data_IF_855180186028
#
_entry.id   IF_855180186028
#
_cell.length_a   1.000
_cell.length_b   1.000
_cell.length_c   1.000
_cell.angle_alpha   90.00
_cell.angle_beta   90.00
_cell.angle_gamma   90.00
#
_symmetry.space_group_name_H-M   'P 1'
#
loop_
_entity.id
_entity.type
_entity.pdbx_description
1 polymer ?
#
# COMPACT_ATOMS: atom_id res chain seq x y z
N UNK A 1 -34.19 -0.20 19.58
CA UNK A 1 -35.23 0.29 18.36
C UNK A 1 -33.93 0.54 16.59
N UNK A 2 -34.37 -1.19 16.34
CA UNK A 2 -33.55 -1.37 15.51
C UNK A 2 -33.47 -0.08 13.80
N UNK A 3 -32.52 0.54 13.76
CA UNK A 3 -32.62 1.40 12.58
C UNK A 3 -32.27 0.29 11.31
N UNK A 4 -33.23 -0.24 10.25
CA UNK A 4 -33.07 -0.81 9.06
C UNK A 4 -32.46 0.25 8.64
N UNK A 5 -31.24 -0.15 8.43
CA UNK A 5 -30.37 1.00 7.35
C UNK A 5 -30.52 0.37 6.03
N UNK A 6 -31.71 0.92 5.26
CA UNK A 6 -32.22 1.59 4.05
C UNK A 6 -30.77 1.15 3.21
N UNK A 7 -30.67 -0.38 1.99
CA UNK A 7 -29.90 -0.23 1.68
C UNK A 7 -30.59 0.29 0.13
N UNK A 8 -29.14 1.52 -0.19
CA UNK A 8 -29.79 2.22 -1.48
C UNK A 8 -29.98 1.43 -2.75
N UNK A 9 -31.53 1.10 -3.00
CA UNK A 9 -31.73 0.63 -4.14
C UNK A 9 -30.89 1.28 -5.65
N UNK A 10 -30.21 0.27 -6.28
CA UNK A 10 -29.90 0.34 -7.45
C UNK A 10 -30.33 -0.58 -8.25
N UNK A 11 -31.38 -0.24 -9.81
CA UNK A 11 -31.75 -0.94 -10.98
C UNK A 11 -30.91 -1.61 -11.38
N UNK A 12 -31.00 -2.65 -12.23
CA UNK A 12 -30.42 -3.72 -12.65
C UNK A 12 -29.36 -2.96 -13.62
N UNK A 13 -27.98 -2.67 -13.59
CA UNK A 13 -26.67 -2.22 -14.40
C UNK A 13 -26.24 -3.08 -14.87
N UNK A 14 -26.08 -2.64 -16.78
CA UNK A 14 -24.50 -4.02 -17.18
C UNK A 14 -23.56 -4.03 -16.93
N UNK A 15 -23.57 -5.23 -16.30
CA UNK A 15 -21.97 -5.21 -15.59
C UNK A 15 -20.49 -5.45 -16.95
N UNK A 16 -21.18 -5.06 -18.25
CA UNK A 16 -19.61 -5.50 -19.22
C UNK A 16 -18.73 -4.61 -19.71
N UNK A 17 -18.60 -3.91 -19.10
CA UNK A 17 -18.16 -2.65 -18.68
C UNK A 17 -16.60 -3.11 -17.93
N UNK A 18 -17.23 -4.27 -17.27
CA UNK A 18 -15.90 -4.82 -16.09
C UNK A 18 -15.00 -5.42 -16.77
N UNK A 19 -15.96 -6.10 -17.80
CA UNK A 19 -15.51 -7.44 -18.29
C UNK A 19 -14.06 -6.45 -19.71
N UNK A 20 -13.79 -5.05 -19.70
CA UNK A 20 -13.38 -4.24 -20.68
C UNK A 20 -11.81 -4.21 -20.23
N UNK A 21 -11.01 -4.35 -21.35
CA UNK A 21 -9.25 -3.90 -20.87
C UNK A 21 -9.54 -2.82 -20.34
N UNK A 22 -8.46 -2.66 -19.35
CA UNK A 22 -7.80 -1.49 -18.76
C UNK A 22 -6.47 -0.88 -19.21
N UNK A 23 -6.25 -0.01 -20.17
CA UNK A 23 -4.99 0.17 -20.50
C UNK A 23 -3.96 1.45 -19.10
N UNK A 24 -3.10 0.85 -18.83
CA UNK A 24 -2.71 2.02 -17.67
C UNK A 24 -1.20 2.91 -18.92
N UNK A 25 -1.28 3.93 -18.67
CA UNK A 25 -0.87 4.69 -20.10
C UNK A 25 1.20 5.00 -19.48
N UNK A 26 0.80 5.17 -18.01
CA UNK A 26 2.52 5.14 -17.90
C UNK A 26 3.16 4.22 -18.35
N UNK A 27 2.95 2.89 -18.37
CA UNK A 27 3.93 1.48 -18.14
C UNK A 27 3.12 0.95 -19.74
N UNK A 28 1.76 1.71 -20.20
CA UNK A 28 1.17 0.78 -21.33
C UNK A 28 1.19 -0.67 -21.29
N UNK A 29 0.78 -0.99 -19.78
CA UNK A 29 0.43 -2.27 -19.29
C UNK A 29 -1.13 -2.64 -19.69
N UNK A 30 -1.29 -3.53 -19.82
CA UNK A 30 -3.33 -3.77 -20.33
C UNK A 30 -3.54 -4.97 -19.52
N UNK A 31 -4.42 -4.55 -18.32
CA UNK A 31 -5.35 -5.60 -17.71
C UNK A 31 -6.19 -5.76 -18.62
N UNK A 32 -6.52 -7.38 -18.53
CA UNK A 32 -7.60 -7.86 -19.44
C UNK A 32 -9.29 -7.51 -19.27
N UNK A 33 -9.30 -7.11 -17.74
CA UNK A 33 -10.88 -7.06 -17.15
C UNK A 33 -10.55 -5.85 -15.95
N UNK A 34 -11.33 -4.97 -15.50
CA UNK A 34 -11.25 -4.39 -14.11
C UNK A 34 -11.71 -4.57 -12.82
N UNK A 35 -10.99 -6.20 -13.06
CA UNK A 35 -11.24 -7.04 -11.68
C UNK A 35 -9.83 -6.87 -10.76
N UNK A 36 -9.28 -6.39 -9.94
CA UNK A 36 -8.40 -6.46 -9.12
C UNK A 36 -8.20 -6.98 -7.42
N UNK A 37 -7.64 -7.90 -7.55
CA UNK A 37 -7.51 -8.75 -6.07
C UNK A 37 -6.64 -7.60 -5.00
N UNK A 38 -6.88 -6.95 -4.28
CA UNK A 38 -6.61 -6.50 -3.35
C UNK A 38 -5.31 -7.53 -2.08
N UNK A 39 -4.85 -6.11 -2.03
CA UNK A 39 -3.54 -6.56 -0.67
C UNK A 39 -4.02 -7.48 0.41
N UNK A 40 -4.03 -8.45 0.59
CA UNK A 40 -4.10 -8.86 1.81
C UNK A 40 -3.17 -9.64 2.89
N UNK A 41 -3.15 -9.25 3.77
CA UNK A 41 -1.77 -9.93 4.26
C UNK A 41 -1.94 -11.33 4.91
N UNK A 42 -1.01 -12.65 4.06
CA UNK A 42 -1.29 -13.95 3.76
C UNK A 42 -1.02 -14.65 4.98
N UNK A 43 -0.02 -14.29 5.74
CA UNK A 43 0.47 -14.56 7.09
C UNK A 43 0.87 -15.92 6.45
N UNK A 44 1.61 -16.60 5.79
CA UNK A 44 2.04 -17.76 5.11
C UNK A 44 3.45 -18.09 4.83
N UNK A 45 4.17 -16.45 4.56
CA UNK A 45 5.47 -16.83 4.33
C UNK A 45 6.19 -17.76 5.30
N UNK A 46 7.80 -18.11 5.27
CA UNK A 46 8.30 -18.43 6.09
C UNK A 46 8.70 -17.48 7.70
N UNK A 47 8.29 -18.06 8.91
CA UNK A 47 8.81 -17.49 10.14
C UNK A 47 9.98 -17.65 10.98
N UNK A 48 11.03 -17.80 11.24
CA UNK A 48 12.03 -18.22 11.97
C UNK A 48 12.34 -17.19 13.69
N UNK A 49 12.11 -18.01 14.86
CA UNK A 49 12.03 -16.86 15.89
C UNK A 49 13.48 -16.25 15.83
N UNK A 50 14.39 -16.21 15.55
CA UNK A 50 15.79 -16.59 16.07
C UNK A 50 16.91 -15.97 15.36
N UNK A 51 16.70 -16.61 13.31
CA UNK A 51 17.13 -16.35 12.32
C UNK A 51 16.28 -15.03 11.61
N UNK A 52 16.94 -13.65 11.41
CA UNK A 52 15.63 -12.72 10.74
C UNK A 52 15.76 -12.99 9.51
N UNK A 53 16.95 -13.81 8.96
CA UNK A 53 17.22 -13.83 7.53
C UNK A 53 16.28 -14.97 6.68
N UNK A 54 15.87 -15.86 7.59
CA UNK A 54 14.75 -17.16 6.94
C UNK A 54 13.15 -16.58 7.43
N UNK A 55 13.12 -15.10 7.92
CA UNK A 55 11.88 -14.76 7.56
C UNK A 55 11.39 -13.95 6.64
N UNK A 56 10.00 -14.47 6.27
CA UNK A 56 9.17 -13.71 5.41
C UNK A 56 9.60 -14.56 3.74
N UNK A 57 10.13 -15.65 3.46
CA UNK A 57 10.77 -16.44 2.30
C UNK A 57 8.88 -16.57 1.62
N UNK A 58 8.59 -16.50 0.54
CA UNK A 58 7.04 -17.04 -0.02
C UNK A 58 7.34 -18.89 0.03
N UNK A 59 6.36 -19.06 0.90
CA UNK A 59 6.10 -20.59 0.86
C UNK A 59 5.43 -21.26 -0.44
N UNK A 60 5.35 -22.01 -0.75
CA UNK A 60 4.22 -23.01 -2.32
C UNK A 60 2.78 -22.84 -1.66
N UNK A 61 3.12 -22.86 -0.64
CA UNK A 61 1.26 -22.81 -0.01
C UNK A 61 1.34 -20.91 -0.65
N UNK A 62 1.62 -19.74 -0.22
CA UNK A 62 1.36 -18.68 -1.00
C UNK A 62 1.58 -18.33 -2.19
N UNK A 63 2.82 -19.49 -3.44
CA UNK A 63 2.66 -19.37 -4.80
C UNK A 63 1.57 -20.17 -5.11
N UNK A 64 0.49 -21.32 -4.69
CA UNK A 64 -0.32 -22.05 -5.04
C UNK A 64 -1.81 -21.09 -4.73
N UNK A 65 -1.62 -20.14 -3.74
CA UNK A 65 -2.96 -19.09 -3.67
C UNK A 65 -2.88 -18.07 -5.12
N UNK A 66 -1.38 -17.58 -5.46
CA UNK A 66 -1.55 -16.70 -6.01
C UNK A 66 -1.55 -17.45 -7.56
N UNK A 67 -1.17 -18.78 -7.64
CA UNK A 67 -1.71 -19.49 -8.80
C UNK A 67 -3.15 -19.23 -9.36
N UNK A 68 -3.96 -19.36 -8.25
CA UNK A 68 -5.80 -19.65 -8.35
C UNK A 68 -6.13 -18.26 -8.55
N UNK A 69 -5.76 -17.12 -7.73
CA UNK A 69 -5.85 -16.27 -8.89
C UNK A 69 -5.73 -15.74 -9.91
N UNK A 70 -4.38 -15.78 -10.11
CA UNK A 70 -3.88 -15.51 -11.98
C UNK A 70 -4.27 -16.68 -13.13
N UNK A 71 -5.38 -17.96 -12.50
CA UNK A 71 -5.32 -18.64 -13.90
C UNK A 71 -6.73 -19.10 -13.62
N UNK A 72 -7.47 -19.34 -14.98
CA UNK A 72 -8.30 -19.60 -15.20
C UNK A 72 -9.94 -18.81 -15.51
N UNK A 73 -10.83 -18.71 -16.10
CA UNK A 73 -11.67 -17.95 -17.52
C UNK A 73 -11.84 -16.27 -16.30
N UNK A 74 -11.99 -16.55 -15.38
CA UNK A 74 -12.70 -15.55 -14.50
C UNK A 74 -11.22 -14.93 -13.43
N UNK A 75 -10.12 -15.06 -13.74
CA UNK A 75 -8.89 -14.71 -13.18
C UNK A 75 -9.30 -13.19 -12.84
N UNK A 76 -8.36 -12.18 -11.64
CA UNK A 76 -7.98 -11.17 -11.54
C UNK A 76 -7.20 -10.93 -12.14
N UNK A 77 -7.16 -9.41 -13.12
CA UNK A 77 -6.38 -8.76 -13.93
C UNK A 77 -5.80 -8.08 -13.18
N UNK A 78 -5.62 -7.70 -12.37
CA UNK A 78 -4.52 -7.52 -11.20
C UNK A 78 -4.34 -7.88 -10.19
N UNK A 79 -3.69 -8.54 -9.64
CA UNK A 79 -3.38 -9.10 -8.54
C UNK A 79 -2.23 -8.43 -7.62
N UNK A 80 -2.71 -7.96 -6.60
CA UNK A 80 -1.64 -7.01 -5.26
C UNK A 80 -1.67 -7.95 -4.34
N UNK A 81 -0.41 -8.07 -3.81
CA UNK A 81 0.36 -9.17 -3.05
C UNK A 81 -0.53 -8.71 -1.20
N UNK A 82 -0.23 -9.24 -0.68
CA UNK A 82 -0.24 -8.42 0.84
C UNK A 82 1.16 -8.36 1.26
N UNK A 83 1.36 -7.81 2.56
CA UNK A 83 2.27 -6.58 2.65
C UNK A 83 3.61 -7.51 2.22
N UNK A 84 4.90 -6.83 2.09
CA UNK A 84 6.28 -7.14 1.41
C UNK A 84 7.30 -6.06 2.60
N UNK A 85 7.41 -6.22 3.73
CA UNK A 85 8.12 -5.34 4.77
C UNK A 85 9.61 -5.34 3.90
N UNK A 86 10.02 -3.93 4.44
CA UNK A 86 11.43 -4.18 3.86
C UNK A 86 12.53 -3.94 4.89
N UNK A 87 12.25 -4.71 5.75
CA UNK A 87 13.41 -5.18 7.28
C UNK A 87 13.03 -6.37 7.87
N UNK A 88 13.74 -6.60 8.79
CA UNK A 88 13.44 -8.17 9.08
C UNK A 88 12.82 -8.20 10.27
N UNK A 89 13.07 -6.76 11.35
CA UNK A 89 12.28 -6.60 12.27
C UNK A 89 11.55 -5.54 12.43
N UNK A 90 11.49 -5.21 11.50
CA UNK A 90 10.31 -3.91 11.51
C UNK A 90 9.14 -4.48 10.51
N UNK A 91 8.47 -5.30 11.53
CA UNK A 91 7.81 -6.17 10.59
C UNK A 91 6.01 -5.63 10.98
N UNK A 92 5.14 -5.58 9.70
CA UNK A 92 3.83 -5.31 9.83
C UNK A 92 3.20 -6.62 10.78
N UNK A 93 2.95 -8.14 10.29
CA UNK A 93 2.50 -9.07 10.60
C UNK A 93 3.41 -10.01 10.46
N UNK A 94 3.41 -11.03 11.64
CA UNK A 94 3.83 -12.36 11.40
C UNK A 94 3.63 -13.09 10.27
N UNK A 95 4.85 -13.61 9.73
CA UNK A 95 4.77 -14.27 8.16
C UNK A 95 4.31 -13.43 7.15
N UNK A 96 4.84 -12.10 7.02
CA UNK A 96 4.60 -11.18 5.73
C UNK A 96 5.83 -11.61 4.89
N UNK A 97 5.63 -11.60 3.71
CA UNK A 97 6.50 -11.54 2.72
C UNK A 97 7.76 -10.50 2.86
N UNK A 98 9.05 -10.80 2.61
CA UNK A 98 10.22 -9.59 3.03
C UNK A 98 11.33 -9.59 2.20
N UNK A 99 11.77 -8.75 1.68
CA UNK A 99 12.85 -8.04 0.59
C UNK A 99 13.71 -6.98 1.49
N UNK A 100 14.93 -7.40 2.09
CA UNK A 100 15.52 -6.01 2.64
C UNK A 100 16.63 -5.77 1.64
N UNK A 101 17.57 -4.45 1.65
CA UNK A 101 18.11 -4.30 1.11
C UNK A 101 19.31 -4.91 0.92
N UNK A 102 19.79 -6.29 1.46
CA UNK A 102 20.82 -6.86 2.07
C UNK A 102 20.27 -8.06 1.33
N UNK A 103 18.71 -8.70 0.58
CA UNK A 103 18.46 -9.66 -0.36
C UNK A 103 19.34 -9.64 -1.76
N UNK A 104 20.16 -10.33 -2.16
CA UNK A 104 20.70 -10.80 -3.37
C UNK A 104 19.73 -10.78 -4.42
N UNK A 105 19.48 -10.61 -5.37
CA UNK A 105 18.77 -11.18 -7.15
C UNK A 105 19.09 -12.31 -7.26
N UNK A 106 19.19 -13.83 -6.43
CA UNK A 106 19.47 -15.08 -6.38
C UNK A 106 19.26 -15.70 -5.04
N UNK A 107 19.31 -17.19 -4.90
CA UNK A 107 18.92 -18.17 -3.96
C UNK A 107 17.56 -18.07 -3.48
N UNK A 108 17.20 -18.80 -2.78
CA UNK A 108 15.63 -19.62 -2.07
C UNK A 108 14.82 -18.13 -2.28
N UNK A 109 15.27 -16.90 -1.61
CA UNK A 109 13.99 -15.77 -1.14
C UNK A 109 13.93 -15.45 -2.57
N UNK A 110 14.63 -15.41 -3.44
CA UNK A 110 14.46 -14.38 -4.86
C UNK A 110 13.76 -15.76 -5.98
N UNK A 111 14.09 -17.03 -5.77
CA UNK A 111 13.47 -18.04 -6.58
C UNK A 111 12.40 -17.91 -6.45
N UNK A 112 12.05 -17.86 -5.06
CA UNK A 112 10.33 -17.93 -4.41
C UNK A 112 9.82 -16.85 -4.69
N UNK A 113 10.28 -15.86 -4.75
CA UNK A 113 9.16 -14.00 -5.34
C UNK A 113 9.30 -14.37 -6.66
N UNK A 114 10.24 -15.31 -7.46
CA UNK A 114 10.16 -15.40 -8.92
C UNK A 114 9.01 -16.38 -8.96
N UNK A 115 9.02 -17.40 -8.61
CA UNK A 115 7.24 -18.28 -8.60
C UNK A 115 6.64 -17.95 -8.50
N UNK A 116 6.39 -17.19 -7.30
CA UNK A 116 5.19 -16.90 -7.00
C UNK A 116 4.59 -15.57 -8.07
N UNK A 117 5.12 -14.83 -8.52
CA UNK A 117 4.94 -13.79 -9.64
C UNK A 117 5.15 -14.72 -10.97
N UNK A 118 5.46 -15.76 -11.31
CA UNK A 118 5.41 -16.73 -12.91
C UNK A 118 3.73 -16.98 -12.70
N UNK A 119 3.52 -17.59 -11.42
CA UNK A 119 2.52 -18.70 -11.17
C UNK A 119 0.93 -17.44 -10.94
N UNK A 120 1.36 -16.40 -10.43
CA UNK A 120 0.09 -15.26 -10.56
C UNK A 120 -0.21 -15.11 -12.10
N UNK A 121 1.04 -14.86 -12.69
CA UNK A 121 1.03 -14.20 -14.08
C UNK A 121 0.38 -15.36 -15.34
N UNK A 122 0.41 -16.66 -14.68
CA UNK A 122 0.08 -18.00 -15.35
C UNK A 122 -1.00 -17.82 -16.97
N UNK A 123 -1.99 -16.67 -16.57
CA UNK A 123 -3.05 -16.66 -17.98
C UNK A 123 -3.31 -15.11 -17.79
N UNK A 124 -1.86 -14.14 -18.03
CA UNK A 124 -1.97 -12.84 -18.40
C UNK A 124 -2.26 -12.19 -17.13
N UNK A 125 -2.85 -12.67 -16.08
CA UNK A 125 -2.45 -11.13 -15.20
C UNK A 125 -1.55 -9.90 -14.43
N UNK A 126 -1.69 -9.39 -14.25
CA UNK A 126 -0.76 -8.43 -14.42
C UNK A 126 -0.49 -8.62 -12.41
N UNK A 127 0.91 -8.48 -11.72
CA UNK A 127 1.14 -8.62 -10.37
C UNK A 127 1.84 -7.19 -9.98
N UNK A 128 1.46 -6.88 -8.89
CA UNK A 128 2.46 -5.93 -8.05
C UNK A 128 2.42 -6.75 -6.77
N UNK A 129 3.95 -6.51 -6.25
CA UNK A 129 4.27 -6.09 -4.71
C UNK A 129 3.68 -4.69 -3.99
N UNK A 130 2.96 -5.47 -2.51
CA UNK A 130 2.92 -4.35 -1.93
C UNK A 130 3.76 -4.12 -0.99
N UNK A 131 4.73 -3.35 -1.47
CA UNK A 131 5.86 -2.43 -0.09
C UNK A 131 5.64 -2.40 0.94
N UNK A 132 5.92 -2.04 1.61
CA UNK A 132 5.10 -1.75 3.22
C UNK A 132 6.50 -1.01 4.18
N UNK A 133 5.85 -0.64 5.20
CA UNK A 133 7.14 -0.25 6.19
C UNK A 133 5.49 0.06 7.45
N UNK A 134 5.90 -0.80 8.54
CA UNK A 134 5.27 -0.35 9.98
C UNK A 134 5.32 1.14 10.49
N UNK A 135 6.65 1.38 10.47
CA UNK A 135 6.52 2.88 11.14
C UNK A 135 6.00 2.73 12.55
N UNK A 136 5.51 3.57 13.03
CA UNK A 136 4.71 3.63 14.98
C UNK A 136 3.83 1.95 14.81
N UNK A 137 3.76 1.55 13.89
CA UNK A 137 2.89 0.25 13.97
C UNK A 137 4.15 -1.09 14.42
N UNK A 138 5.18 -0.81 14.25
CA UNK A 138 6.42 -2.44 14.54
C UNK A 138 5.69 -2.54 15.96
N UNK A 139 5.48 -3.84 16.16
CA UNK A 139 5.41 -4.65 17.32
C UNK A 139 6.03 -4.22 18.10
N UNK A 140 6.03 -4.19 19.44
CA UNK A 140 6.80 -3.76 20.80
C UNK A 140 7.48 -4.87 21.35
N UNK A 141 7.30 -6.47 20.63
CA UNK A 141 7.83 -7.63 20.01
C UNK A 141 9.42 -8.12 19.90
N UNK A 142 8.83 -7.19 18.58
CA UNK A 142 10.09 -7.41 17.78
C UNK A 142 11.21 -5.83 17.96
N UNK A 143 10.83 -4.61 17.80
CA UNK A 143 11.76 -3.64 18.56
C UNK A 143 10.96 -2.89 19.68
N UNK A 144 12.16 -2.24 19.94
CA UNK A 144 11.69 -0.97 21.12
C UNK A 144 11.50 -0.20 20.52
N UNK A 145 12.00 0.73 19.50
CA UNK A 145 11.78 2.02 19.20
C UNK A 145 11.48 1.60 17.57
N UNK A 146 10.79 2.53 17.07
CA UNK A 146 10.29 2.53 15.63
C UNK A 146 10.24 4.05 14.81
N UNK A 147 10.61 4.24 13.51
CA UNK A 147 10.30 5.28 12.53
C UNK A 147 9.73 5.63 12.53
N UNK A 148 8.99 6.94 12.59
CA UNK A 148 7.78 7.84 12.09
C UNK A 148 8.32 8.96 11.91
N UNK A 149 7.50 9.76 11.14
CA UNK A 149 7.05 10.71 10.61
C UNK A 149 7.63 11.72 11.88
N UNK A 150 6.80 11.61 13.15
CA UNK A 150 7.10 11.89 14.19
C UNK A 150 7.15 11.01 15.63
N UNK A 151 7.59 11.53 16.53
CA UNK A 151 7.48 11.46 17.45
C UNK A 151 5.95 11.18 18.73
N UNK A 152 4.82 10.67 17.80
CA UNK A 152 3.80 10.40 17.84
C UNK A 152 2.91 9.37 18.22
N UNK A 153 2.67 8.52 19.46
CA UNK A 153 2.33 7.52 19.52
C UNK A 153 0.72 7.19 19.03
N UNK A 154 0.61 5.73 18.97
CA UNK A 154 -0.79 5.71 18.66
C UNK A 154 -1.40 5.67 19.95
N UNK A 155 -2.68 6.16 20.16
CA UNK A 155 -3.06 6.37 21.10
C UNK A 155 -4.01 4.94 21.73
N UNK A 156 -4.69 3.90 20.91
CA UNK A 156 -5.08 2.76 21.01
C UNK A 156 -4.06 1.63 20.83
N UNK A 157 -4.28 0.55 21.89
CA UNK A 157 -3.19 -0.63 22.01
C UNK A 157 -1.52 0.07 21.75
N UNK A 158 -1.25 1.16 22.55
CA UNK A 158 0.04 2.07 22.79
C UNK A 158 1.23 1.32 22.96
N UNK A 159 1.16 0.35 23.66
CA UNK A 159 1.47 -0.58 24.77
C UNK A 159 2.59 -1.89 23.81
N UNK A 160 1.12 -2.36 22.44
CA UNK A 160 2.04 -2.99 21.65
C UNK A 160 2.60 -2.92 20.45
N UNK A 161 2.82 -1.52 20.86
CA UNK A 161 3.84 -0.85 19.44
C UNK A 161 4.46 -0.27 20.24
N UNK A 162 5.85 -0.20 19.00
CA UNK A 162 6.91 0.48 19.34
C UNK A 162 7.13 1.50 19.36
N UNK A 163 7.86 1.99 20.20
CA UNK A 163 8.23 3.95 20.63
C UNK A 163 8.43 4.31 19.41
N UNK A 164 7.54 5.50 18.76
CA UNK A 164 8.08 6.17 17.73
C UNK A 164 9.18 6.94 17.78
N UNK A 165 10.11 7.12 17.05
CA UNK A 165 10.73 8.37 17.01
C UNK A 165 10.60 9.00 15.60
N UNK A 166 10.80 10.43 15.59
CA UNK A 166 10.55 10.92 14.37
C UNK A 166 12.27 10.80 13.14
N UNK A 167 12.14 10.24 12.02
CA UNK A 167 13.28 9.99 11.23
C UNK A 167 13.90 10.92 10.88
N UNK A 168 15.48 10.77 10.83
CA UNK A 168 16.64 11.38 10.20
C UNK A 168 16.36 11.59 9.03
N UNK A 169 16.94 12.79 8.11
CA UNK A 169 17.34 12.39 7.05
C UNK A 169 17.97 11.52 6.11
N UNK A 170 19.10 11.09 7.07
CA UNK A 170 19.47 9.70 6.57
C UNK A 170 18.84 8.47 6.43
N UNK A 171 17.72 8.35 7.81
CA UNK A 171 16.76 7.45 8.35
C UNK A 171 16.08 7.04 6.65
N UNK A 172 15.35 8.71 6.77
CA UNK A 172 14.36 8.72 5.55
C UNK A 172 15.29 8.71 4.03
N UNK A 173 16.59 8.81 3.80
CA UNK A 173 17.29 8.40 2.69
C UNK A 173 17.24 6.90 2.55
N UNK A 174 17.79 6.09 3.60
CA UNK A 174 17.61 4.62 3.84
C UNK A 174 16.26 3.77 3.26
N UNK A 175 15.04 4.07 3.83
CA UNK A 175 14.11 4.41 3.70
C UNK A 175 13.69 4.43 1.75
N UNK A 176 13.98 5.45 1.07
CA UNK A 176 14.14 5.69 0.05
C UNK A 176 14.77 4.52 -1.21
N UNK A 177 16.08 3.96 -0.38
CA UNK A 177 17.04 3.10 -1.16
C UNK A 177 16.35 1.60 -0.73
N UNK A 178 15.86 1.29 0.53
CA UNK A 178 14.82 0.03 0.34
C UNK A 178 13.68 -0.27 -0.65
N UNK A 179 12.78 0.63 -0.24
CA UNK A 179 11.95 0.52 -1.56
C UNK A 179 12.52 0.47 -3.06
N UNK A 180 13.98 2.01 -2.96
CA UNK A 180 13.71 1.05 -4.35
C UNK A 180 14.70 -0.46 -4.46
N UNK A 181 15.18 -0.58 -3.75
CA UNK A 181 15.40 -2.09 -3.92
C UNK A 181 14.53 -3.32 -4.16
N UNK A 182 13.70 -3.40 -3.04
CA UNK A 182 12.42 -4.08 -3.10
C UNK A 182 11.58 -3.80 -4.78
N UNK A 183 11.31 -2.80 -5.02
CA UNK A 183 11.08 -2.64 -6.62
C UNK A 183 11.66 -3.16 -7.51
N UNK A 184 13.12 -3.21 -7.35
CA UNK A 184 14.12 -3.63 -8.33
C UNK A 184 13.87 -5.37 -8.17
N UNK A 185 13.89 -5.68 -6.79
CA UNK A 185 13.69 -7.12 -6.79
C UNK A 185 12.78 -8.00 -7.33
N UNK A 186 11.39 -6.86 -7.03
CA UNK A 186 10.32 -7.43 -7.67
C UNK A 186 10.62 -7.25 -9.18
N UNK A 187 11.32 -6.37 -9.68
CA UNK A 187 10.93 -6.34 -11.15
C UNK A 187 10.99 -8.12 -11.58
N UNK A 188 11.92 -9.02 -11.42
CA UNK A 188 11.86 -10.20 -12.09
C UNK A 188 10.16 -10.87 -11.73
N UNK A 189 9.63 -10.03 -10.88
CA UNK A 189 8.07 -10.77 -10.50
C UNK A 189 7.12 -9.87 -11.37
N UNK A 190 7.27 -8.80 -10.99
CA UNK A 190 6.05 -7.75 -11.36
C UNK A 190 5.64 -6.41 -11.59
N UNK A 191 5.18 -5.80 -11.10
CA UNK A 191 5.21 -4.68 -10.61
C UNK A 191 5.17 -4.31 -9.07
N UNK A 192 5.11 -2.82 -9.03
CA UNK A 192 5.13 -2.33 -7.18
C UNK A 192 3.90 -1.56 -6.84
N UNK A 193 3.27 -1.37 -5.71
CA UNK A 193 2.40 -1.00 -5.24
C UNK A 193 3.06 -0.35 -3.80
N UNK A 194 2.82 1.10 -3.76
CA UNK A 194 3.73 1.63 -2.64
C UNK A 194 2.45 1.81 -1.30
N UNK A 195 2.64 1.28 0.00
CA UNK A 195 1.74 1.17 0.43
C UNK A 195 1.33 2.30 1.83
N UNK A 196 1.00 3.56 1.54
CA UNK A 196 0.65 5.16 1.65
C UNK A 196 -0.67 5.17 2.41
N UNK A 197 -0.83 4.00 3.15
CA UNK A 197 -2.57 3.83 4.05
C UNK A 197 -2.24 3.14 4.77
N UNK A 198 -3.41 2.99 6.00
CA UNK A 198 -3.78 2.88 7.23
C UNK A 198 -2.80 3.11 8.22
N UNK A 199 -2.21 4.04 7.97
CA UNK A 199 -1.51 4.64 9.41
C UNK A 199 -0.12 3.99 8.62
N UNK A 200 0.24 3.20 7.84
CA UNK A 200 1.43 2.67 7.51
C UNK A 200 3.06 4.01 7.62
N UNK A 201 4.46 3.33 7.33
CA UNK A 201 4.70 5.18 7.30
C UNK A 201 4.91 5.91 6.32
N UNK A 202 4.48 5.54 5.03
CA UNK A 202 3.89 6.86 4.23
C UNK A 202 3.02 7.00 4.15
N UNK A 203 2.06 6.18 5.26
CA UNK A 203 0.88 7.66 5.61
C UNK A 203 1.19 8.32 6.61
N UNK A 204 1.99 7.87 7.32
CA UNK A 204 2.74 9.11 8.53
C UNK A 204 2.86 10.64 8.17
N UNK A 205 3.78 10.12 6.77
CA UNK A 205 3.97 11.46 6.74
C UNK A 205 3.33 12.32 5.79
N UNK A 206 1.86 11.67 4.94
CA UNK A 206 1.15 12.14 4.50
C UNK A 206 0.11 12.93 5.37
N UNK A 207 -0.17 12.12 6.91
CA UNK A 207 -1.33 12.66 7.53
C UNK A 207 -0.94 13.74 8.57
N UNK A 208 -1.16 14.98 8.68
CA UNK A 208 -1.29 15.85 10.15
C UNK A 208 -1.33 15.16 11.03
N UNK A 209 -2.07 14.26 11.00
CA UNK A 209 -2.02 13.65 12.78
C UNK A 209 -1.10 13.05 13.34
N UNK A 210 -0.14 12.62 12.50
CA UNK A 210 0.90 11.85 12.68
C UNK A 210 2.36 12.25 12.21
N UNK A 211 2.21 13.50 10.87
CA UNK A 211 3.49 14.15 10.67
C UNK A 211 3.18 15.51 11.70
N UNK A 212 4.25 15.66 12.54
CA UNK A 212 4.29 16.92 13.21
C UNK A 212 5.75 17.78 12.81
N UNK A 213 6.30 17.20 11.74
CA UNK A 213 7.65 17.66 11.27
C UNK A 213 7.51 19.19 10.63
N UNK A 214 8.53 20.22 11.21
CA UNK A 214 8.74 22.08 10.42
C UNK A 214 10.03 22.02 9.40
N UNK A 215 10.42 20.88 8.91
CA UNK A 215 11.39 20.62 7.66
C UNK A 215 10.70 20.29 6.51
N UNK A 216 11.50 19.62 5.75
CA UNK A 216 10.86 19.96 4.45
C UNK A 216 10.19 18.63 4.15
N UNK A 217 9.77 17.58 4.66
CA UNK A 217 9.18 16.67 4.95
C UNK A 217 7.74 16.81 5.63
N UNK A 218 7.47 17.83 6.20
CA UNK A 218 6.47 18.46 6.81
C UNK A 218 5.07 18.95 6.33
N UNK A 219 4.44 19.01 7.42
CA UNK A 219 2.92 19.66 6.71
C UNK A 219 2.39 20.68 6.40
N UNK A 220 3.40 21.78 5.90
CA UNK A 220 3.42 23.02 5.89
C UNK A 220 2.77 23.41 4.15
N UNK A 221 2.89 22.37 3.26
CA UNK A 221 2.72 22.22 2.10
C UNK A 221 2.29 20.67 1.70
N UNK A 222 1.41 20.42 0.45
CA UNK A 222 1.43 18.98 -0.08
C UNK A 222 2.63 18.43 -0.50
N UNK A 223 3.44 19.16 -1.05
CA UNK A 223 4.73 18.57 -1.47
C UNK A 223 5.69 18.52 -0.16
N UNK A 224 5.65 18.74 0.69
CA UNK A 224 6.62 18.53 1.64
C UNK A 224 6.35 17.34 2.22
N UNK A 225 4.54 17.29 2.57
CA UNK A 225 4.20 15.80 2.93
C UNK A 225 4.64 14.51 1.91
N UNK A 226 4.59 14.50 0.64
CA UNK A 226 5.00 13.78 -0.30
C UNK A 226 5.88 13.62 -0.98
N UNK A 227 6.84 14.32 -0.34
CA UNK A 227 8.20 14.37 -0.14
C UNK A 227 9.04 13.23 -0.25
N UNK A 228 8.61 12.46 0.69
CA UNK A 228 9.40 10.65 0.67
C UNK A 228 8.47 9.95 -0.80
N UNK A 229 7.31 9.92 -0.64
CA UNK A 229 7.01 8.98 -1.94
C UNK A 229 7.65 9.43 -3.03
N UNK A 230 7.38 10.72 -3.32
CA UNK A 230 7.89 11.28 -4.72
C UNK A 230 9.61 10.54 -4.84
N UNK A 231 10.73 10.50 -3.75
CA UNK A 231 11.66 10.39 -3.73
C UNK A 231 11.28 8.51 -4.19
N UNK A 232 10.75 8.30 -3.12
CA UNK A 232 10.79 6.55 -3.56
C UNK A 232 10.19 6.30 -4.61
N UNK A 233 9.34 7.50 -5.56
CA UNK A 233 9.06 7.02 -6.80
C UNK A 233 10.23 7.23 -7.98
N UNK A 234 10.71 7.98 -7.78
CA UNK A 234 11.86 8.44 -8.10
C UNK A 234 13.13 7.62 -8.39
N UNK A 235 13.62 7.13 -7.12
CA UNK A 235 14.71 5.94 -6.78
C UNK A 235 14.39 4.51 -7.33
N UNK A 236 12.61 4.20 -7.52
CA UNK A 236 12.17 3.29 -8.18
C UNK A 236 12.36 3.41 -9.26
N UNK A 237 12.03 4.09 -10.20
CA UNK A 237 11.72 4.54 -11.72
C UNK A 237 13.16 4.48 -12.42
N UNK A 238 14.31 5.17 -11.37
CA UNK A 238 15.77 5.04 -11.74
C UNK A 238 16.05 3.45 -12.28
N UNK A 239 15.76 2.62 -11.58
CA UNK A 239 16.54 1.42 -11.45
C UNK A 239 15.46 0.08 -12.35
N UNK A 240 14.24 0.16 -12.52
CA UNK A 240 13.31 -0.06 -13.23
C UNK A 240 12.75 0.29 -14.71
N UNK A 241 12.97 -0.75 -15.73
CA UNK A 241 12.53 -0.29 -16.97
C UNK A 241 11.52 0.75 -17.15
N UNK A 242 10.75 1.24 -17.77
CA UNK A 242 9.79 2.02 -17.74
C UNK A 242 7.87 1.52 -17.99
N UNK A 243 8.23 0.08 -18.10
CA UNK A 243 7.74 -0.87 -18.34
C UNK A 243 7.00 -1.45 -16.91
N UNK A 244 7.65 -1.09 -16.22
CA UNK A 244 7.34 -2.04 -14.97
C UNK A 244 6.36 -0.93 -14.15
N UNK A 245 5.53 -1.61 -14.14
CA UNK A 245 4.46 -0.95 -13.37
C UNK A 245 4.45 0.05 -11.81
N UNK A 246 4.09 1.08 -11.47
CA UNK A 246 4.23 1.87 -10.08
C UNK A 246 3.19 2.25 -10.05
N UNK A 247 2.62 1.63 -8.38
CA UNK A 247 1.29 2.07 -7.81
C UNK A 247 1.28 2.65 -6.87
N UNK A 248 0.24 3.16 -6.03
CA UNK A 248 0.28 3.63 -4.46
C UNK A 248 -1.30 3.43 -4.06
N UNK A 249 -0.68 2.82 -2.61
CA UNK A 249 -2.76 2.60 -2.19
C UNK A 249 -2.48 4.11 -1.39
N UNK A 250 -3.94 4.85 -1.20
CA UNK A 250 -3.73 6.17 -0.46
C UNK A 250 -5.03 5.64 0.66
N UNK A 251 -5.12 6.65 1.88
CA UNK A 251 -6.11 6.57 2.20
C UNK A 251 -7.03 7.74 1.61
N UNK A 252 -8.81 7.43 1.33
CA UNK A 252 -9.53 8.88 0.88
C UNK A 252 -9.73 9.76 1.81
N UNK A 253 -9.84 8.73 2.97
CA UNK A 253 -9.82 9.83 3.97
C UNK A 253 -9.56 9.33 5.55
N UNK A 254 -9.33 9.84 6.28
CA UNK A 254 -8.73 9.22 8.07
C UNK A 254 -10.12 9.98 8.90
N UNK A 255 -10.46 9.01 9.59
CA UNK A 255 -12.11 9.38 10.39
C UNK A 255 -10.93 10.60 12.18
N UNK A 256 -10.15 10.66 11.51
CA UNK A 256 -9.42 11.37 13.12
C UNK A 256 -9.11 12.98 13.10
N UNK A 257 -9.27 14.26 13.71
CA UNK A 257 -8.54 15.35 13.73
C UNK A 257 -6.93 15.29 13.04
N UNK A 258 -6.87 16.15 12.17
CA UNK A 258 -5.68 16.20 11.22
C UNK A 258 -5.31 15.05 10.26
N UNK A 259 -6.25 14.31 9.76
CA UNK A 259 -6.05 13.09 9.25
C UNK A 259 -6.35 13.61 7.52
N UNK A 260 -6.58 12.93 6.88
CA UNK A 260 -6.05 13.58 5.58
C UNK A 260 -7.62 13.11 4.84
N UNK A 261 -8.05 14.04 4.22
CA UNK A 261 -9.36 14.22 3.92
C UNK A 261 -9.19 13.74 2.31
N UNK A 262 -10.76 14.01 2.05
CA UNK A 262 -10.88 13.97 0.64
C UNK A 262 -10.52 14.42 -0.19
N UNK A 263 -10.17 16.11 -0.03
CA UNK A 263 -9.62 17.33 -1.06
C UNK A 263 -8.31 17.02 -1.00
N UNK A 264 -7.41 16.44 0.48
CA UNK A 264 -5.83 16.38 0.29
C UNK A 264 -5.83 14.61 -0.67
N UNK A 265 -6.68 13.96 -0.42
CA UNK A 265 -6.89 12.80 -1.07
C UNK A 265 -6.69 12.79 -2.86
N UNK A 266 -7.60 13.92 -3.17
CA UNK A 266 -8.02 14.32 -4.46
C UNK A 266 -6.38 15.17 -5.16
N UNK A 267 -5.90 15.72 -4.13
CA UNK A 267 -4.50 16.73 -4.64
C UNK A 267 -3.71 15.85 -4.98
N UNK A 268 -3.17 14.40 -3.73
CA UNK A 268 -2.41 14.01 -3.77
C UNK A 268 -2.13 12.56 -5.33
N UNK A 269 -3.75 12.40 -5.46
CA UNK A 269 -4.14 11.41 -6.55
C UNK A 269 -3.68 12.52 -7.51
N UNK A 270 -3.70 13.77 -7.95
CA UNK A 270 -3.07 14.16 -9.05
C UNK A 270 -1.45 14.76 -8.99
N UNK A 271 -0.75 14.79 -7.80
CA UNK A 271 0.22 14.91 -7.88
C UNK A 271 0.97 13.31 -8.15
N UNK A 272 0.48 12.21 -7.62
CA UNK A 272 1.16 10.69 -8.15
C UNK A 272 0.45 10.54 -9.73
N UNK A 273 -0.37 11.08 -10.48
CA UNK A 273 0.07 11.29 -11.78
C UNK A 273 0.47 12.00 -12.20
N UNK A 274 0.78 13.30 -12.17
CA UNK A 274 2.07 13.93 -12.21
C UNK A 274 3.48 13.09 -12.52
N UNK A 275 3.99 12.84 -11.08
CA UNK A 275 5.01 11.53 -10.80
C UNK A 275 4.64 9.92 -12.12
N UNK A 276 4.14 9.99 -12.37
CA UNK A 276 3.76 8.72 -13.47
C UNK A 276 3.40 7.79 -13.01
N UNK A 277 2.90 7.27 -11.79
CA UNK A 277 2.27 6.06 -11.14
C UNK A 277 0.78 5.88 -12.30
N UNK A 278 1.08 4.49 -12.81
CA UNK A 278 -0.08 3.93 -13.02
C UNK A 278 -1.27 3.64 -12.90
N UNK A 279 -1.77 3.80 -11.30
CA UNK A 279 -2.60 3.97 -10.40
C UNK A 279 -2.35 4.29 -9.33
N UNK A 280 -3.88 4.70 -8.64
CA UNK A 280 -4.21 4.88 -7.35
C UNK A 280 -4.96 4.07 -6.69
N UNK A 281 -4.58 3.09 -5.44
CA UNK A 281 -5.99 2.00 -5.00
C UNK A 281 -6.25 3.51 -3.68
N UNK A 282 -7.67 3.69 -3.55
CA UNK A 282 -8.06 4.28 -2.65
C UNK A 282 -8.72 3.18 -1.30
N UNK A 283 -8.23 3.79 -0.39
CA UNK A 283 -9.53 3.04 1.06
C UNK A 283 -9.24 4.20 2.10
N UNK A 284 -9.77 3.78 2.64
CA UNK A 284 -10.34 4.66 4.16
C UNK A 284 -9.77 4.36 5.63
N UNK A 285 -9.45 5.22 6.33
CA UNK A 285 -9.08 4.51 8.04
C UNK A 285 -7.79 4.42 8.44
N UNK A 286 -7.51 4.08 9.45
CA UNK A 286 -6.60 3.60 10.24
C UNK A 286 -6.86 3.04 11.24
N UNK A 287 -5.52 2.10 12.39
CA UNK A 287 -5.30 1.83 13.78
C UNK A 287 -6.32 2.86 14.76
N UNK A 288 -6.16 4.05 14.63
CA UNK A 288 -7.02 5.09 15.67
C UNK A 288 -8.12 5.19 15.42
N UNK A 289 -9.02 5.02 13.44
CA UNK A 289 -10.16 4.70 13.84
C UNK A 289 -10.42 3.97 12.32
N UNK A 290 -10.76 2.69 12.57
CA UNK A 290 -11.43 2.11 11.10
C UNK A 290 -12.70 2.49 10.53
N UNK A 291 -13.12 3.58 10.95
CA UNK A 291 -14.59 4.00 10.21
C UNK A 291 -15.70 3.05 10.75
N UNK A 292 -16.00 2.17 11.40
CA UNK A 292 -16.40 1.24 11.87
C UNK A 292 -16.38 1.43 13.64
N UNK A 293 -16.90 2.37 14.40
CA UNK A 293 -17.58 2.06 15.69
C UNK A 293 -18.50 3.22 16.14
N UNK A 294 -18.87 4.15 14.89
CA UNK A 294 -19.67 5.25 15.73
C UNK A 294 -20.43 5.67 14.47
N UNK A 295 -21.93 5.85 14.33
CA UNK A 295 -23.23 6.04 13.64
C UNK A 295 -23.15 7.35 12.71
N UNK A 296 -21.73 7.65 12.42
CA UNK A 296 -21.74 9.09 11.73
C UNK A 296 -21.58 8.97 10.18
N UNK A 297 -21.90 7.97 9.60
CA UNK A 297 -21.90 8.59 7.99
C UNK A 297 -22.75 9.44 7.57
N UNK A 298 -22.64 10.95 8.44
CA UNK A 298 -23.25 12.28 7.80
C UNK A 298 -21.95 12.32 6.43
N UNK A 299 -22.90 11.47 5.53
CA UNK A 299 -22.27 12.60 4.04
C UNK A 299 -23.13 13.88 4.21
N UNK A 300 -22.42 14.90 4.35
CA UNK A 300 -22.67 16.60 4.11
C UNK A 300 -23.29 16.54 2.69
N UNK A 301 -24.88 16.64 3.08
CA UNK A 301 -25.71 17.05 1.83
C UNK A 301 -24.87 17.58 1.08
N UNK A 302 -24.39 18.09 0.41
CA UNK A 302 -24.16 19.11 -0.52
C UNK A 302 -25.55 19.03 -1.15
N UNK A 303 -26.35 20.59 -0.92
CA UNK A 303 -27.27 20.99 -1.66
C UNK A 303 -27.42 20.60 -2.79
N UNK A 304 -28.36 19.22 -3.40
CA UNK A 304 -28.45 19.03 -4.83
C UNK A 304 -28.11 20.34 -5.98
N UNK A 305 -26.92 19.70 -6.84
CA UNK A 305 -27.40 20.57 -7.87
C UNK A 305 -28.32 20.08 -8.75
N UNK A 306 -29.58 20.41 -8.74
CA UNK A 306 -30.34 21.08 -9.55
C UNK A 306 -29.91 21.38 -10.95
N UNK A 307 -29.54 20.20 -11.94
CA UNK A 307 -29.26 20.80 -13.26
C UNK A 307 -30.90 20.95 -13.64
N UNK A 308 -30.76 22.27 -14.52
CA UNK A 308 -31.76 22.90 -15.19
C UNK A 308 -32.55 22.09 -16.37
N UNK A 309 -33.44 21.38 -16.49
CA UNK A 309 -33.48 20.68 -17.64
C UNK A 309 -34.36 21.66 -18.92
N UNK A 310 -33.44 21.58 -19.91
CA UNK A 310 -33.26 22.28 -21.01
C UNK A 310 -33.17 23.45 -21.74
#
# INVERSE_FOLDING_TARGET
MTTKRERYGSGPVNASPLAQPLHFEPSGRIAKNRFLKSPMAEALATFDPDIPSKRGIPTNEIVEIYRRWGQGKNNWSVIVTGNIDIDYEDIAELSDMIITVNDPFEGKRFDQFRALATAAKADGSLILGQVSHPGRQVSARFQTHAISASAVPLTKYAEAFAIPYAASKEEIGRIVEWFAHAAEYLYKAGCVELHAAYGFLLSQFLSRSTNKRTDEYGVQTLENRLRLISGIVQAVKARVPSTFMVAAKLNSVEFQEGGVTPEDAKELCEKLEELGLDFVELSGGAFENFGRMESHWHVQQQPSLVYPSA
#
